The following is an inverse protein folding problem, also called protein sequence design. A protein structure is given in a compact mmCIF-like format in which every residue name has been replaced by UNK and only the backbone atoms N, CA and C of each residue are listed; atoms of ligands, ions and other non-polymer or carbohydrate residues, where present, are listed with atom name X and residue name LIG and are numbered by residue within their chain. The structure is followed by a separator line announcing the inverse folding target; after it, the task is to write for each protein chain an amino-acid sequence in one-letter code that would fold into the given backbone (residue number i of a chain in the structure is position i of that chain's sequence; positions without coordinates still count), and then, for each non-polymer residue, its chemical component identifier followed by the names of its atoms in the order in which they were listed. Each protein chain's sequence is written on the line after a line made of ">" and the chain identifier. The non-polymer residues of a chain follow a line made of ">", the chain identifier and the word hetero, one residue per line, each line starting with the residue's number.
data_IF_818839970648
#
_entry.id   IF_818839970648
#
_cell.length_a   1.000
_cell.length_b   1.000
_cell.length_c   1.000
_cell.angle_alpha   90.00
_cell.angle_beta   90.00
_cell.angle_gamma   90.00
#
_symmetry.space_group_name_H-M   'P 1'
#
loop_
_entity.id
_entity.type
_entity.pdbx_description
1 polymer ?
#
# COMPACT_ATOMS: atom_id res chain seq x y z
N UNK A 1 10.01 20.92 -12.40
CA UNK A 1 9.10 19.82 -12.01
C UNK A 1 9.81 18.22 -12.42
N UNK A 2 9.18 17.39 -11.56
CA UNK A 2 9.96 15.98 -12.19
C UNK A 2 9.24 15.75 -13.23
N UNK A 3 9.93 14.63 -13.95
CA UNK A 3 9.49 14.17 -15.60
C UNK A 3 9.22 12.85 -15.10
N UNK A 4 8.56 12.29 -16.67
CA UNK A 4 8.37 10.32 -16.38
C UNK A 4 9.78 9.66 -15.83
N UNK A 5 10.87 9.86 -16.47
CA UNK A 5 11.92 9.96 -16.22
C UNK A 5 12.55 9.77 -14.70
N UNK A 6 11.89 10.66 -13.76
CA UNK A 6 12.62 10.88 -11.76
C UNK A 6 12.00 9.98 -11.66
N UNK A 7 10.73 9.11 -11.42
CA UNK A 7 9.85 8.55 -10.61
C UNK A 7 10.44 6.72 -10.92
N UNK A 8 10.89 6.06 -9.71
CA UNK A 8 12.08 5.22 -9.73
C UNK A 8 11.41 4.07 -8.77
N UNK A 9 10.05 4.41 -8.21
CA UNK A 9 9.57 3.34 -7.10
C UNK A 9 7.81 3.15 -8.33
N UNK A 10 7.49 2.20 -8.53
CA UNK A 10 5.60 2.20 -8.72
C UNK A 10 5.34 1.56 -7.93
N UNK A 11 4.08 1.97 -7.27
CA UNK A 11 3.30 1.49 -6.12
C UNK A 11 2.11 0.96 -6.74
N UNK A 12 1.37 -0.54 -6.46
CA UNK A 12 0.07 -0.57 -7.39
C UNK A 12 -0.76 -0.89 -5.90
N UNK A 13 -2.09 -0.60 -5.71
CA UNK A 13 -2.87 -0.33 -4.57
C UNK A 13 -4.22 -1.42 -5.42
N UNK A 14 -4.52 -2.50 -4.70
CA UNK A 14 -5.39 -3.69 -5.15
C UNK A 14 -7.50 -2.85 -5.09
N UNK A 15 -7.61 -1.97 -4.38
CA UNK A 15 -8.35 -1.14 -3.96
C UNK A 15 -8.19 -0.24 -3.61
N UNK A 16 -9.68 0.55 -3.17
CA UNK A 16 -9.85 2.13 -2.70
C UNK A 16 -9.50 1.80 -1.44
N UNK A 17 -9.61 1.40 -0.51
CA UNK A 17 -8.97 1.62 1.01
C UNK A 17 -7.30 1.43 0.78
N UNK A 18 -6.72 0.73 0.38
CA UNK A 18 -5.22 0.71 0.07
C UNK A 18 -5.12 1.93 -0.51
N UNK A 19 -5.30 2.31 -1.64
CA UNK A 19 -5.06 3.20 -2.51
C UNK A 19 -5.27 4.79 -1.69
N UNK A 20 -6.28 4.87 -1.14
CA UNK A 20 -6.66 6.04 -0.41
C UNK A 20 -5.48 6.06 1.07
N UNK A 21 -4.75 4.87 1.71
CA UNK A 21 -4.21 4.91 3.18
C UNK A 21 -2.50 5.38 2.30
N UNK A 22 -2.51 4.47 1.51
CA UNK A 22 -1.34 4.85 0.36
C UNK A 22 -0.77 6.60 -0.08
N UNK A 23 -1.83 7.16 -0.40
CA UNK A 23 -1.77 8.31 -0.51
C UNK A 23 -1.96 9.72 0.31
N UNK A 24 -2.14 8.86 1.34
CA UNK A 24 -1.71 9.94 2.88
C UNK A 24 -0.87 9.58 3.40
N UNK A 25 0.16 8.73 3.12
CA UNK A 25 1.45 8.60 3.76
C UNK A 25 2.83 9.34 2.35
N UNK A 26 2.20 10.18 1.28
CA UNK A 26 3.05 10.69 0.21
C UNK A 26 3.22 11.80 1.43
N UNK A 27 4.94 12.30 1.53
CA UNK A 27 5.37 13.56 2.20
C UNK A 27 4.78 14.69 1.21
N UNK A 28 5.01 14.23 -0.15
CA UNK A 28 4.32 15.53 -1.49
C UNK A 28 3.73 14.76 -2.46
N UNK A 29 2.80 15.46 -2.69
CA UNK A 29 1.98 15.16 -3.63
C UNK A 29 2.09 15.88 -5.46
N UNK A 30 2.85 15.57 -6.29
CA UNK A 30 3.36 15.99 -7.34
C UNK A 30 1.62 16.52 -8.36
N UNK A 31 2.24 17.15 -9.01
CA UNK A 31 0.85 17.26 -10.17
C UNK A 31 0.71 15.86 -11.08
N UNK A 32 -0.47 15.57 -11.78
CA UNK A 32 -0.04 14.81 -12.67
C UNK A 32 0.51 14.59 -13.51
N UNK A 33 0.58 13.42 -14.84
CA UNK A 33 1.33 13.50 -15.30
C UNK A 33 1.34 14.29 -16.45
N UNK A 34 2.44 14.82 -17.36
CA UNK A 34 1.83 15.26 -18.32
C UNK A 34 1.42 15.06 -20.00
N UNK A 35 1.94 13.45 -19.61
CA UNK A 35 1.66 12.29 -20.51
C UNK A 35 2.13 11.28 -20.30
N UNK A 36 1.00 10.28 -20.33
CA UNK A 36 1.04 9.05 -20.32
C UNK A 36 0.95 7.73 -21.70
N UNK A 37 1.29 6.88 -22.01
CA UNK A 37 1.76 5.98 -23.01
C UNK A 37 0.58 5.82 -23.87
N UNK A 38 0.16 5.72 -25.06
CA UNK A 38 -1.15 6.46 -25.46
C UNK A 38 -2.18 5.17 -25.16
N UNK A 39 -2.03 3.94 -24.89
CA UNK A 39 -2.59 3.34 -24.34
C UNK A 39 -2.86 2.43 -22.64
N UNK A 40 -2.31 3.91 -22.40
CA UNK A 40 -1.95 3.00 -20.69
C UNK A 40 -3.60 3.80 -20.13
N UNK A 41 -4.42 3.00 -20.36
CA UNK A 41 -5.43 3.76 -19.23
C UNK A 41 -5.78 3.46 -17.67
N UNK A 42 -4.64 3.77 -17.20
CA UNK A 42 -4.68 3.36 -15.66
C UNK A 42 -4.27 5.44 -15.54
N UNK A 43 -4.84 5.49 -14.11
CA UNK A 43 -5.26 6.90 -13.37
C UNK A 43 -3.60 6.74 -12.42
N UNK A 44 -3.12 8.12 -12.13
CA UNK A 44 -1.61 8.30 -11.70
C UNK A 44 -1.79 9.14 -10.82
N UNK A 45 -1.33 9.01 -9.40
CA UNK A 45 -0.88 9.86 -8.62
C UNK A 45 0.48 9.50 -8.37
N UNK A 46 0.91 10.72 -8.43
CA UNK A 46 2.73 11.24 -8.30
C UNK A 46 3.04 11.99 -7.22
N UNK A 47 3.86 11.34 -6.87
CA UNK A 47 4.70 11.69 -5.12
C UNK A 47 5.82 11.53 -4.63
N UNK A 48 6.30 11.93 -3.54
CA UNK A 48 7.46 11.64 -3.02
C UNK A 48 7.10 11.02 -1.68
N UNK A 49 8.04 10.26 -1.26
CA UNK A 49 8.41 9.30 -0.05
C UNK A 49 9.95 9.89 0.20
N UNK A 50 10.67 10.51 1.39
CA UNK A 50 11.32 10.41 1.60
C UNK A 50 12.42 11.11 0.35
N UNK A 51 13.56 10.37 0.00
CA UNK A 51 14.01 10.87 -1.33
C UNK A 51 13.53 10.11 -2.39
N UNK A 52 12.31 9.76 -2.33
CA UNK A 52 12.32 8.82 -3.96
C UNK A 52 10.86 9.01 -4.28
N UNK A 53 10.93 9.15 -5.72
CA UNK A 53 9.68 9.44 -6.52
C UNK A 53 9.26 8.23 -6.41
N UNK A 54 7.71 8.40 -6.35
CA UNK A 54 6.69 7.36 -6.19
C UNK A 54 5.39 7.83 -7.50
N UNK A 55 5.47 6.55 -8.41
CA UNK A 55 4.10 6.57 -9.08
C UNK A 55 3.34 5.62 -8.60
N UNK A 56 2.45 6.00 -7.91
CA UNK A 56 1.09 5.12 -7.49
C UNK A 56 -0.19 5.02 -8.60
N UNK A 57 -0.89 3.68 -8.85
CA UNK A 57 -1.70 3.38 -9.29
C UNK A 57 -2.85 2.57 -8.37
N UNK A 58 -3.97 2.57 -8.79
CA UNK A 58 -5.06 1.82 -8.70
C UNK A 58 -5.63 0.75 -9.37
N UNK A 59 -5.52 -0.16 -9.12
CA UNK A 59 -6.18 -1.26 -9.81
C UNK A 59 -7.87 -0.83 -10.13
N UNK A 60 -8.31 -1.10 -11.36
CA UNK A 60 -10.17 -1.15 -11.89
C UNK A 60 -10.43 -1.44 -10.47
N UNK A 61 -11.75 -1.02 -10.37
CA UNK A 61 -12.61 -1.49 -9.85
C UNK A 61 -13.39 -2.60 -9.76
N UNK A 62 -13.95 -3.43 -8.99
CA UNK A 62 -14.55 -4.65 -9.69
C UNK A 62 -13.43 -5.99 -10.03
N UNK A 63 -12.24 -5.60 -10.43
CA UNK A 63 -11.03 -6.29 -11.81
C UNK A 63 -9.91 -6.78 -10.74
N UNK A 64 -9.93 -7.44 -9.94
CA UNK A 64 -9.32 -7.70 -8.28
C UNK A 64 -8.08 -9.19 -9.05
N UNK A 65 -7.20 -9.11 -9.26
CA UNK A 65 -6.52 -10.23 -9.48
C UNK A 65 -5.07 -10.06 -10.05
N UNK A 66 -3.85 -11.20 -10.36
CA UNK A 66 -3.10 -11.34 -10.94
C UNK A 66 -3.01 -10.78 -12.27
N UNK A 67 -3.95 -10.84 -13.29
CA UNK A 67 -4.27 -9.96 -14.71
C UNK A 67 -4.12 -8.58 -14.72
N UNK A 68 -4.82 -7.83 -13.79
CA UNK A 68 -5.40 -6.64 -13.30
C UNK A 68 -3.66 -5.89 -12.98
N UNK A 69 -2.96 -6.20 -11.84
CA UNK A 69 -1.94 -5.93 -11.36
C UNK A 69 -1.15 -6.05 -12.64
N UNK A 70 -1.60 -7.16 -13.65
CA UNK A 70 -0.13 -7.18 -14.49
C UNK A 70 -0.28 -6.14 -15.57
N UNK A 71 -1.60 -6.12 -16.07
CA UNK A 71 -1.78 -4.86 -16.94
C UNK A 71 -1.75 -3.34 -16.42
N UNK A 72 -1.64 -2.90 -15.22
CA UNK A 72 -1.30 -1.85 -14.50
C UNK A 72 0.08 -1.56 -14.74
N UNK A 73 0.60 -2.87 -13.87
CA UNK A 73 2.30 -2.60 -13.82
C UNK A 73 2.98 -2.56 -15.45
N UNK A 74 2.56 -3.36 -15.86
CA UNK A 74 2.91 -2.93 -17.73
C UNK A 74 2.86 -1.98 -18.32
N UNK A 75 2.06 -0.82 -18.26
CA UNK A 75 1.25 0.22 -18.60
C UNK A 75 2.33 1.33 -17.50
N UNK A 76 2.19 1.04 -16.61
CA UNK A 76 3.43 1.91 -15.60
C UNK A 76 4.25 2.14 -16.01
N UNK A 77 5.30 0.34 -16.48
CA UNK A 77 6.72 0.90 -17.25
C UNK A 77 6.46 1.66 -18.15
N UNK A 78 5.85 1.52 -19.22
CA UNK A 78 5.75 2.10 -20.50
C UNK A 78 5.58 3.79 -20.38
N UNK A 79 4.55 4.02 -19.17
CA UNK A 79 4.26 5.53 -19.02
C UNK A 79 5.76 6.18 -18.01
N UNK A 80 6.30 4.90 -17.49
CA UNK A 80 7.53 5.94 -16.31
C UNK A 80 8.60 4.56 -16.54
N UNK A 81 9.77 5.14 -17.72
CA UNK A 81 10.75 3.95 -17.79
C UNK A 81 11.89 3.53 -16.93
N UNK A 82 11.91 4.71 -15.91
CA UNK A 82 13.04 4.56 -15.04
C UNK A 82 12.66 4.07 -13.71
N UNK A 83 11.19 3.20 -13.29
CA UNK A 83 10.81 2.23 -12.25
C UNK A 83 12.05 1.49 -12.52
N UNK A 84 12.64 1.17 -11.07
CA UNK A 84 13.34 0.01 -11.17
C UNK A 84 12.62 -0.94 -10.31
N UNK A 85 12.11 -0.10 -9.06
CA UNK A 85 10.67 -1.58 -8.16
C UNK A 85 9.60 -1.00 -8.43
N UNK A 86 8.73 -2.19 -8.71
CA UNK A 86 7.50 -2.15 -8.48
C UNK A 86 6.56 -3.38 -7.33
N UNK A 87 5.59 -2.11 -6.75
CA UNK A 87 5.78 -2.75 -5.32
C UNK A 87 3.70 -3.20 -5.60
N UNK A 88 3.57 -4.53 -5.56
CA UNK A 88 1.96 -4.41 -4.93
C UNK A 88 2.11 -4.59 -3.46
N UNK A 89 1.00 -3.44 -3.07
CA UNK A 89 0.69 -3.03 -1.68
C UNK A 89 -1.17 -3.46 -1.71
N UNK A 90 -1.46 -4.14 -0.61
CA UNK A 90 -2.13 -4.09 -0.43
C UNK A 90 -2.61 -5.27 0.90
N UNK A 91 -4.21 -5.36 1.71
CA UNK A 91 -4.32 -6.26 2.53
C UNK A 91 -4.35 -7.60 1.76
N UNK A 92 -4.03 -8.87 2.71
CA UNK A 92 -4.13 -10.60 2.34
C UNK A 92 -4.31 -10.86 3.31
N UNK A 93 -5.36 -12.35 3.23
CA UNK A 93 -5.69 -13.12 3.76
C UNK A 93 -4.27 -14.20 4.07
N UNK A 94 -4.34 -14.25 5.58
CA UNK A 94 -3.26 -15.11 5.97
C UNK A 94 -4.23 -16.37 6.82
N UNK A 95 -3.21 -17.83 6.46
CA UNK A 95 -3.58 -18.83 7.52
C UNK A 95 -2.10 -19.53 8.28
N UNK A 96 -2.86 -19.14 9.64
CA UNK A 96 -1.78 -19.64 10.31
C UNK A 96 -1.11 -20.92 10.18
N UNK A 97 -0.02 -21.35 10.27
CA UNK A 97 0.32 -22.79 9.97
C UNK A 97 1.66 -23.11 11.07
N UNK A 98 1.55 -24.83 11.21
CA UNK A 98 2.86 -24.86 11.86
C UNK A 98 3.96 -24.41 12.28
N UNK A 99 4.34 -23.92 11.13
CA UNK A 99 5.57 -23.59 10.86
C UNK A 99 5.88 -21.86 10.41
N UNK A 100 4.74 -21.36 10.39
CA UNK A 100 4.23 -19.48 10.68
C UNK A 100 2.66 -19.24 10.90
N UNK A 101 3.66 -18.59 11.92
CA UNK A 101 2.78 -18.06 12.64
C UNK A 101 2.22 -16.64 12.42
N UNK A 102 0.95 -16.71 11.65
CA UNK A 102 0.52 -15.31 11.02
C UNK A 102 -0.59 -14.73 11.76
N UNK A 103 -0.46 -13.92 12.33
CA UNK A 103 -1.38 -13.18 12.83
C UNK A 103 -1.77 -12.06 12.04
N UNK A 104 -3.24 -11.29 12.45
CA UNK A 104 -3.70 -10.17 12.06
C UNK A 104 -2.61 -9.03 12.77
N UNK A 105 -2.46 -7.84 11.14
CA UNK A 105 -1.55 -7.21 11.51
C UNK A 105 -0.13 -6.96 10.94
N UNK A 106 0.58 -9.00 11.00
CA UNK A 106 2.00 -8.73 10.13
C UNK A 106 1.69 -8.54 8.61
N UNK A 107 3.04 -8.11 8.17
CA UNK A 107 3.31 -7.27 7.15
C UNK A 107 4.39 -8.69 6.55
N UNK A 108 3.83 -9.00 5.17
CA UNK A 108 4.52 -10.38 4.45
C UNK A 108 5.13 -9.57 3.66
N UNK A 109 6.67 -9.33 3.44
CA UNK A 109 7.30 -8.39 2.75
C UNK A 109 8.05 -9.82 1.85
N UNK A 110 7.94 -9.35 0.60
CA UNK A 110 8.89 -10.04 -0.25
C UNK A 110 10.29 -10.18 -0.06
N UNK A 111 10.87 -11.50 -0.71
CA UNK A 111 12.05 -12.20 -0.35
C UNK A 111 13.13 -11.02 -0.50
N UNK A 112 13.13 -10.48 -1.57
CA UNK A 112 13.64 -9.12 -2.24
C UNK A 112 13.95 -8.42 -1.22
N UNK A 113 13.36 -8.13 -0.07
CA UNK A 113 13.36 -6.67 1.06
C UNK A 113 13.55 -7.46 1.86
N UNK A 114 13.54 -8.56 1.94
CA UNK A 114 14.30 -9.55 3.49
C UNK A 114 15.28 -9.12 4.50
N UNK A 115 16.35 -8.27 3.62
CA UNK A 115 17.25 -7.82 4.23
C UNK A 115 17.39 -6.30 4.56
N UNK A 116 16.62 -5.17 3.98
CA UNK A 116 16.66 -3.83 4.03
C UNK A 116 15.18 -4.07 5.48
N UNK A 117 14.58 -5.27 5.57
CA UNK A 117 13.60 -5.40 6.99
C UNK A 117 14.34 -5.75 8.17
N UNK A 118 15.17 -6.87 7.68
CA UNK A 118 16.19 -7.22 8.88
C UNK A 118 17.08 -5.96 9.52
N UNK A 119 17.21 -5.40 8.43
CA UNK A 119 17.94 -3.86 9.25
C UNK A 119 17.06 -2.81 9.91
N UNK A 120 16.16 -2.54 9.11
CA UNK A 120 14.51 -1.90 9.60
C UNK A 120 14.17 -2.60 10.99
N UNK A 121 14.69 -3.73 11.74
CA UNK A 121 14.17 -4.80 12.57
C UNK A 121 15.16 -4.24 13.46
N UNK A 122 16.37 -4.05 13.36
CA UNK A 122 17.18 -3.91 14.59
C UNK A 122 17.76 -2.22 14.61
N UNK A 123 17.08 -1.44 13.90
CA UNK A 123 16.54 0.22 14.12
C UNK A 123 15.76 0.20 14.90
N UNK A 124 14.36 -0.38 14.45
CA UNK A 124 12.95 -0.28 15.54
C UNK A 124 13.80 -0.94 17.03
N UNK A 125 14.22 -1.72 17.38
CA UNK A 125 15.02 -2.11 18.35
C UNK A 125 15.74 -1.36 18.94
N UNK A 126 16.52 -0.69 18.31
CA UNK A 126 17.37 0.10 18.90
C UNK A 126 16.46 1.41 19.37
N UNK A 127 15.94 2.29 18.36
CA UNK A 127 15.43 3.69 18.47
C UNK A 127 13.84 3.88 18.45
N UNK A 128 13.17 2.56 18.14
CA UNK A 128 11.77 2.46 18.15
C UNK A 128 11.54 2.68 16.52
N UNK A 129 9.64 2.75 16.40
CA UNK A 129 9.24 3.05 15.20
C UNK A 129 8.37 3.75 14.37
N UNK A 130 7.68 4.35 15.59
CA UNK A 130 7.16 5.65 15.27
C UNK A 130 5.47 5.68 14.69
N UNK A 131 5.69 4.50 13.94
CA UNK A 131 4.73 4.08 13.35
C UNK A 131 2.94 4.35 13.40
N UNK A 132 2.96 4.20 14.76
CA UNK A 132 1.45 4.83 15.19
C UNK A 132 1.47 6.32 15.35
N UNK A 133 2.77 7.15 15.64
CA UNK A 133 2.33 8.35 15.71
C UNK A 133 2.51 8.52 14.57
N UNK A 134 2.92 8.13 13.10
CA UNK A 134 2.58 8.45 12.01
C UNK A 134 1.32 8.15 11.46
N UNK A 135 0.75 7.20 11.91
CA UNK A 135 -0.66 6.64 11.59
C UNK A 135 -1.59 8.10 12.27
N UNK A 136 -1.34 8.13 12.89
CA UNK A 136 -1.95 9.20 13.54
C UNK A 136 -2.17 10.38 13.04
N UNK A 137 -0.69 11.05 12.90
CA UNK A 137 -0.58 12.33 12.05
C UNK A 137 -1.02 12.16 11.08
N UNK A 138 -1.13 10.91 9.73
CA UNK A 138 -1.53 11.53 8.93
C UNK A 138 -3.58 11.20 8.37
N UNK A 139 -3.96 10.72 10.02
CA UNK A 139 -5.15 10.95 9.79
C UNK A 139 -5.55 12.36 10.66
N UNK A 140 -5.04 12.98 11.59
CA UNK A 140 -4.75 14.19 12.38
C UNK A 140 -5.59 15.46 11.22
N UNK A 141 -4.14 14.80 9.89
CA UNK A 141 -4.67 15.72 8.81
C UNK A 141 -6.00 15.97 7.57
N UNK A 142 -6.56 15.16 7.99
CA UNK A 142 -7.18 14.71 6.95
C UNK A 142 -8.69 14.18 7.64
N UNK A 143 -9.72 15.15 8.19
CA UNK A 143 -10.87 14.66 9.08
C UNK A 143 -11.82 13.73 8.29
N UNK A 144 -12.07 13.58 7.53
CA UNK A 144 -12.87 12.73 6.71
C UNK A 144 -12.33 11.29 6.19
N UNK A 145 -10.78 11.15 6.59
CA UNK A 145 -10.15 9.96 6.62
C UNK A 145 -10.10 9.24 8.02
N UNK A 146 -9.90 10.13 8.96
CA UNK A 146 -10.56 10.19 10.31
C UNK A 146 -11.38 9.58 10.72
N UNK A 147 -12.50 9.83 10.28
CA UNK A 147 -14.02 9.58 10.77
C UNK A 147 -14.16 7.95 9.60
N UNK A 148 -14.07 7.72 8.38
CA UNK A 148 -13.81 6.29 7.83
C UNK A 148 -12.99 5.63 8.07
N UNK A 149 -11.85 5.92 8.73
CA UNK A 149 -10.81 4.61 8.80
C UNK A 149 -9.71 4.94 10.41
N UNK A 150 -10.78 5.93 11.24
CA UNK A 150 -10.03 6.08 12.54
C UNK A 150 -10.21 4.39 12.99
N UNK A 151 -9.68 3.69 13.67
CA UNK A 151 -9.24 2.98 15.07
C UNK A 151 -10.80 3.00 15.56
N UNK A 152 -11.41 1.69 15.33
CA UNK A 152 -13.08 1.59 16.03
C UNK A 152 -12.72 1.41 18.05
N UNK A 153 -13.73 1.86 18.60
CA UNK A 153 -13.69 1.78 20.18
C UNK A 153 -13.39 0.39 20.36
N UNK A 154 -12.16 -0.12 21.52
CA UNK A 154 -11.87 -1.43 22.01
C UNK A 154 -12.78 -2.27 22.35
N UNK A 155 -14.38 -1.82 22.86
CA UNK A 155 -15.45 -2.59 22.76
C UNK A 155 -15.59 -3.17 21.77
N UNK A 156 -15.86 -2.51 20.28
CA UNK A 156 -16.13 -3.07 19.46
C UNK A 156 -15.25 -3.85 18.39
N UNK A 157 -13.74 -3.29 18.51
CA UNK A 157 -12.51 -4.44 17.78
C UNK A 157 -12.99 -5.89 18.71
N UNK A 158 -13.68 -6.52 18.19
CA UNK A 158 -13.71 -7.78 18.53
C UNK A 158 -13.52 -8.81 17.33
N UNK A 159 -12.47 -9.36 17.32
CA UNK A 159 -12.51 -10.42 15.95
C UNK A 159 -12.97 -11.97 16.57
N UNK A 160 -13.94 -12.39 15.64
CA UNK A 160 -14.72 -13.90 15.77
C UNK A 160 -13.41 -14.80 16.00
N UNK A 161 -13.78 -16.00 17.17
CA UNK A 161 -12.94 -16.84 17.49
C UNK A 161 -12.36 -17.52 16.10
N UNK A 162 -11.20 -18.41 16.30
CA UNK A 162 -10.55 -18.95 14.91
C UNK A 162 -11.88 -20.24 14.60
N UNK A 163 -11.69 -20.93 15.56
CA UNK A 163 -13.12 -21.95 15.38
C UNK A 163 -14.23 -21.06 15.12
N UNK A 164 -14.76 -19.65 14.97
CA UNK A 164 -16.09 -19.71 14.92
C UNK A 164 -17.00 -19.97 13.10
N UNK A 165 -17.82 -20.68 12.84
CA UNK A 165 -18.49 -21.00 12.24
C UNK A 165 -19.26 -20.14 11.88
N UNK A 166 -19.58 -19.34 10.57
CA UNK A 166 -20.19 -18.66 10.25
C UNK A 166 -21.42 -18.95 9.65
N UNK A 167 -22.38 -18.33 10.27
CA UNK A 167 -23.88 -18.73 9.64
C UNK A 167 -24.02 -18.56 7.70
N UNK A 168 -24.38 -19.97 7.38
CA UNK A 168 -24.54 -19.54 5.81
C UNK A 168 -25.65 -18.74 6.03
N UNK A 169 -25.50 -17.94 5.11
CA UNK A 169 -26.61 -16.67 4.79
C UNK A 169 -27.87 -17.91 4.28
N UNK A 170 -29.02 -17.56 4.58
CA UNK A 170 -30.20 -17.84 4.21
C UNK A 170 -30.99 -17.07 3.28
#
# INVERSE_FOLDING_TARGET
>A
MPGPGDYTVGWICAVETEYVAARAFLDEIHPGPSSISRHDNNAYTLGKIGNHNVVMAVAPDGEYGITSAAAVGRNMLHSFPNIRIGLMVGIGGGVPGTKNDIGLGDIVPPALLRTAINYLKAVYQTEGHGLEQSILCALSLKPRLQAKYGRPSPASDRLFRSDYVHPTDT
#
